data_IF_887692071516
#
_entry.id   IF_887692071516
#
_cell.length_a   1.000
_cell.length_b   1.000
_cell.length_c   1.000
_cell.angle_alpha   90.00
_cell.angle_beta   90.00
_cell.angle_gamma   90.00
#
_symmetry.space_group_name_H-M   'P 1'
#
loop_
_entity.id
_entity.type
_entity.pdbx_description
1 polymer ?
#
# COMPACT_ATOMS: atom_id res chain seq x y z
N UNK A 1 5.64 -18.02 -4.51
CA UNK A 1 5.71 -16.88 -4.09
C UNK A 1 4.46 -16.26 -3.38
N UNK A 2 4.46 -15.86 -2.14
CA UNK A 2 3.49 -15.16 -1.26
C UNK A 2 3.23 -13.58 -0.99
N UNK A 3 2.03 -13.08 -1.21
CA UNK A 3 1.97 -11.73 -1.58
C UNK A 3 0.72 -10.98 -0.52
N UNK A 4 0.83 -9.75 -0.73
CA UNK A 4 -0.10 -9.41 0.53
C UNK A 4 0.13 -7.54 -0.43
N UNK A 5 -1.62 -7.40 0.45
CA UNK A 5 -1.95 -5.72 0.54
C UNK A 5 -1.33 -5.45 1.19
N UNK A 6 -0.36 -4.30 1.08
CA UNK A 6 0.68 -3.17 2.08
C UNK A 6 -0.60 -1.70 1.93
N UNK A 7 -0.03 -1.47 2.91
CA UNK A 7 -0.62 0.46 3.06
C UNK A 7 0.28 0.54 4.23
N UNK A 8 0.92 1.78 3.23
CA UNK A 8 2.31 2.19 3.95
C UNK A 8 1.44 4.06 4.20
N UNK A 9 2.20 4.76 5.01
CA UNK A 9 1.33 6.36 5.13
C UNK A 9 2.93 6.94 4.87
N UNK A 10 2.81 8.12 4.30
CA UNK A 10 4.27 8.69 4.00
C UNK A 10 4.22 9.81 5.00
N UNK A 11 5.16 9.72 5.52
CA UNK A 11 5.66 10.56 6.48
C UNK A 11 6.52 11.88 6.06
N UNK A 12 6.25 12.72 5.98
CA UNK A 12 6.85 14.26 5.69
C UNK A 12 7.27 14.17 4.27
N UNK A 13 6.11 14.01 3.63
CA UNK A 13 6.16 13.71 2.01
C UNK A 13 6.99 15.01 1.11
N UNK A 14 6.87 16.36 1.98
CA UNK A 14 7.48 17.41 0.87
C UNK A 14 8.52 17.65 1.88
N UNK A 15 9.75 17.11 2.31
CA UNK A 15 10.96 17.20 2.86
C UNK A 15 11.93 15.82 2.72
N UNK A 16 13.53 16.60 2.59
CA UNK A 16 14.34 15.56 2.80
C UNK A 16 14.46 15.20 3.64
N UNK A 17 14.16 13.75 3.75
CA UNK A 17 13.73 12.91 5.59
C UNK A 17 12.87 12.20 5.14
N UNK A 18 11.51 12.24 3.73
CA UNK A 18 10.31 11.63 3.57
C UNK A 18 10.56 9.80 4.08
N UNK A 19 9.73 9.25 4.80
CA UNK A 19 9.73 7.50 4.80
C UNK A 19 7.95 7.36 4.69
N UNK A 20 8.04 5.80 4.74
CA UNK A 20 7.33 4.77 4.77
C UNK A 20 7.46 4.29 5.79
N UNK A 21 5.65 4.37 6.26
CA UNK A 21 5.44 3.82 7.88
C UNK A 21 4.36 2.63 7.48
N UNK A 22 5.04 1.21 7.56
CA UNK A 22 3.88 0.15 7.44
C UNK A 22 2.59 0.39 8.51
N UNK A 23 1.45 0.89 7.74
CA UNK A 23 -0.34 1.18 8.81
C UNK A 23 -0.56 -0.87 8.88
N UNK A 24 -0.98 -1.21 7.73
CA UNK A 24 -0.86 -2.44 8.03
C UNK A 24 -1.14 -3.31 6.41
N UNK A 25 -0.73 -4.89 6.50
CA UNK A 25 -1.19 -5.35 5.49
C UNK A 25 -2.00 -7.13 5.44
N UNK A 26 -2.52 -7.46 4.30
CA UNK A 26 -3.37 -8.31 4.48
C UNK A 26 -2.62 -9.35 3.27
N UNK A 27 -2.84 -10.93 3.70
CA UNK A 27 -2.03 -11.97 3.02
C UNK A 27 -2.86 -12.06 1.88
N UNK A 28 -2.20 -12.51 0.16
CA UNK A 28 -3.20 -12.87 -0.06
C UNK A 28 -2.74 -13.80 -1.40
N UNK A 29 -3.41 -14.30 -2.32
CA UNK A 29 -3.17 -16.00 -3.07
C UNK A 29 -2.41 -14.92 -4.33
N UNK A 30 -1.64 -15.79 -4.76
CA UNK A 30 -0.64 -15.56 -6.41
C UNK A 30 -1.95 -15.19 -7.23
N UNK A 31 -2.97 -15.01 -7.57
CA UNK A 31 -4.13 -15.19 -7.98
C UNK A 31 -4.97 -14.28 -8.17
N UNK A 32 -5.14 -13.97 -6.61
CA UNK A 32 -5.67 -12.83 -6.46
C UNK A 32 -5.08 -11.73 -6.57
N UNK A 33 -3.70 -11.56 -6.15
CA UNK A 33 -2.58 -10.52 -6.94
C UNK A 33 -2.66 -9.68 -8.12
N UNK A 34 -2.77 -10.62 -9.54
CA UNK A 34 -3.22 -10.12 -10.53
C UNK A 34 -4.76 -9.75 -10.47
N UNK A 35 -5.69 -9.63 -10.05
CA UNK A 35 -7.12 -9.16 -9.43
C UNK A 35 -7.04 -7.98 -8.84
N UNK A 36 -6.80 -8.02 -7.72
CA UNK A 36 -6.76 -7.16 -6.25
C UNK A 36 -6.01 -5.87 -7.03
N UNK A 37 -5.35 -5.68 -8.00
CA UNK A 37 -4.92 -4.48 -8.35
C UNK A 37 -6.72 -3.40 -8.24
N UNK A 38 -7.69 -3.58 -9.13
CA UNK A 38 -8.70 -3.14 -8.92
C UNK A 38 -8.90 -3.18 -7.83
N UNK A 39 -9.35 -3.67 -6.81
CA UNK A 39 -9.31 -3.79 -5.40
C UNK A 39 -8.43 -3.46 -4.59
N UNK A 40 -7.10 -2.72 -4.58
CA UNK A 40 -6.10 -1.56 -3.57
C UNK A 40 -7.07 -0.64 -3.31
N UNK A 41 -7.88 0.55 -4.23
CA UNK A 41 -8.53 1.13 -3.83
C UNK A 41 -9.85 0.98 -2.71
N UNK A 42 -10.30 -0.10 -2.63
CA UNK A 42 -11.20 -0.42 -1.79
C UNK A 42 -11.01 -1.24 -0.57
N UNK A 43 -9.92 -1.63 -0.90
CA UNK A 43 -9.19 -2.33 0.55
C UNK A 43 -8.32 -1.22 1.46
N UNK A 44 -8.07 -0.31 0.78
CA UNK A 44 -7.09 0.05 0.94
C UNK A 44 -8.18 1.45 1.80
N UNK A 45 -9.39 2.10 1.48
CA UNK A 45 -10.11 2.56 2.00
C UNK A 45 -10.71 2.27 3.65
N UNK A 46 -11.26 0.50 2.99
CA UNK A 46 -11.29 -0.24 4.52
C UNK A 46 -10.44 -0.78 5.42
N UNK A 47 -9.13 -0.16 5.10
CA UNK A 47 -8.22 -0.09 5.87
C UNK A 47 -7.90 1.11 7.17
N UNK A 48 -8.17 2.05 6.12
CA UNK A 48 -8.11 3.08 6.67
C UNK A 48 -9.41 3.29 7.54
N UNK A 49 -10.28 3.33 7.30
CA UNK A 49 -11.40 3.17 8.34
C UNK A 49 -11.44 2.19 9.35
N UNK A 50 -10.95 1.12 9.56
CA UNK A 50 -10.96 0.03 10.43
C UNK A 50 -10.12 0.58 11.27
N UNK A 51 -8.64 1.25 10.97
CA UNK A 51 -7.69 1.71 11.65
C UNK A 51 -7.70 2.95 12.49
N UNK A 52 -8.86 3.66 12.18
CA UNK A 52 -9.04 4.93 12.72
C UNK A 52 -8.36 6.18 11.96
N UNK A 53 -7.11 5.59 11.25
CA UNK A 53 -6.38 6.71 10.23
C UNK A 53 -7.35 7.72 9.52
N UNK A 54 -6.45 9.24 10.11
CA UNK A 54 -7.19 10.11 10.01
C UNK A 54 -6.00 11.13 9.06
N UNK A 55 -6.58 12.08 7.77
CA UNK A 55 -5.61 12.80 7.32
C UNK A 55 -3.72 12.11 6.75
N UNK A 56 -3.73 12.29 5.41
CA UNK A 56 -1.91 11.63 4.94
C UNK A 56 -2.31 11.12 3.70
N UNK A 57 -0.37 11.29 3.35
CA UNK A 57 -0.43 10.79 2.06
C UNK A 57 0.11 9.04 2.19
N UNK A 58 -0.66 8.10 1.74
CA UNK A 58 -0.98 6.74 1.77
C UNK A 58 -0.45 6.18 0.52
N UNK A 59 0.07 5.08 0.62
CA UNK A 59 0.47 4.42 -0.86
C UNK A 59 0.24 2.84 -0.23
N UNK A 60 -0.30 2.36 -1.36
CA UNK A 60 -1.00 1.17 -1.40
C UNK A 60 -0.28 -0.27 -2.34
N UNK A 61 0.44 -0.83 -1.98
CA UNK A 61 1.01 -2.04 -3.01
C UNK A 61 0.59 -3.34 -2.56
N UNK A 62 0.61 -3.88 -4.05
CA UNK A 62 0.86 -5.86 -4.11
C UNK A 62 2.33 -5.59 -3.96
N UNK A 63 2.82 -6.54 -2.51
CA UNK A 63 4.20 -6.59 -2.01
C UNK A 63 4.65 -8.39 -1.87
N UNK A 64 5.62 -8.63 -2.41
CA UNK A 64 5.84 -9.95 -2.02
C UNK A 64 5.83 -9.82 -0.82
N UNK A 65 5.66 -11.22 0.52
CA UNK A 65 6.31 -11.39 1.14
C UNK A 65 7.81 -12.20 1.65
N UNK A 66 8.50 -11.63 2.70
CA UNK A 66 10.12 -11.96 3.01
C UNK A 66 9.89 -13.26 3.56
N UNK A 67 11.47 -13.47 4.44
CA UNK A 67 10.92 -14.73 5.04
C UNK A 67 10.65 -14.70 6.17
N UNK A 68 10.43 -13.72 6.68
CA UNK A 68 9.69 -13.74 8.26
C UNK A 68 7.95 -13.21 7.86
N UNK A 69 7.57 -13.26 6.66
CA UNK A 69 5.82 -13.39 6.42
C UNK A 69 5.78 -11.75 6.64
N UNK A 70 6.36 -10.41 6.15
CA UNK A 70 6.23 -9.55 6.03
C UNK A 70 6.23 -8.77 4.64
N UNK A 71 5.75 -7.53 4.75
CA UNK A 71 6.00 -7.27 3.24
C UNK A 71 7.65 -6.84 2.79
N UNK A 72 8.24 -7.33 1.56
CA UNK A 72 9.46 -7.28 1.58
C UNK A 72 9.46 -5.76 0.45
N UNK A 73 10.14 -4.91 1.05
CA UNK A 73 10.21 -3.47 0.35
C UNK A 73 11.32 -3.96 -0.68
N UNK A 74 12.43 -4.48 -0.46
CA UNK A 74 13.52 -4.32 -1.69
C UNK A 74 13.06 -5.46 -2.57
N UNK A 75 12.51 -6.37 -2.33
CA UNK A 75 11.70 -6.73 -3.39
C UNK A 75 10.40 -6.11 -4.31
N UNK A 76 9.86 -5.21 -3.80
CA UNK A 76 8.89 -4.54 -3.98
C UNK A 76 9.37 -3.57 -4.95
N UNK A 77 10.81 -2.84 -4.34
CA UNK A 77 11.67 -1.70 -5.50
C UNK A 77 11.72 -2.45 -6.66
N UNK A 78 12.25 -3.94 -6.54
CA UNK A 78 12.36 -4.44 -8.07
C UNK A 78 11.54 -4.55 -8.81
N UNK A 79 9.91 -4.82 -8.24
CA UNK A 79 8.90 -4.68 -9.51
C UNK A 79 8.59 -3.34 -9.45
N UNK A 80 8.79 -2.28 -8.67
CA UNK A 80 8.48 -0.98 -9.58
C UNK A 80 9.33 -0.55 -10.77
N UNK A 81 10.57 -1.10 -10.80
CA UNK A 81 11.67 -1.26 -11.61
C UNK A 81 11.44 -1.57 -12.32
N UNK A 82 10.61 -3.12 -12.60
CA UNK A 82 10.02 -3.62 -14.23
C UNK A 82 9.10 -3.40 -14.65
N UNK A 83 8.55 -2.45 -14.25
CA UNK A 83 7.10 -1.27 -14.65
C UNK A 83 6.22 -2.40 -14.31
N UNK A 84 6.17 -2.94 -13.34
CA UNK A 84 4.78 -3.86 -13.41
C UNK A 84 4.09 -2.69 -12.80
N UNK A 85 2.84 -2.50 -12.95
CA UNK A 85 1.55 -2.09 -12.16
C UNK A 85 1.22 -2.99 -10.77
N UNK A 86 1.54 -2.45 -9.99
CA UNK A 86 2.03 -3.11 -8.73
C UNK A 86 1.27 -1.96 -7.61
N UNK A 87 0.98 -0.80 -7.64
CA UNK A 87 1.30 0.60 -7.03
C UNK A 87 0.07 1.41 -7.13
N UNK A 88 -0.34 1.79 -6.47
CA UNK A 88 -1.53 3.20 -6.64
C UNK A 88 -1.30 4.24 -5.39
N UNK A 89 -1.06 5.00 -5.95
CA UNK A 89 -0.92 6.47 -4.67
C UNK A 89 -2.46 6.85 -4.33
N UNK A 90 -2.58 7.10 -3.01
CA UNK A 90 -3.52 7.40 -2.85
C UNK A 90 -3.49 9.27 -1.34
N UNK A 91 -3.81 10.28 -1.75
CA UNK A 91 -4.42 11.16 -0.81
C UNK A 91 -5.48 11.30 -0.09
N UNK A 92 -5.56 10.92 1.53
CA UNK A 92 -7.06 10.88 2.55
C UNK A 92 -6.83 12.22 2.81
N UNK A 93 -7.69 13.23 2.27
CA UNK A 93 -8.21 14.44 2.50
C UNK A 93 -9.12 14.91 3.87
N UNK A 94 -9.87 13.84 4.14
CA UNK A 94 -11.29 13.94 5.06
C UNK A 94 -10.90 13.23 6.14
N UNK A 95 -10.10 12.13 7.03
CA UNK A 95 -10.35 11.05 7.57
C UNK A 95 -11.73 10.46 7.57
N UNK A 96 -12.35 10.65 7.05
CA UNK A 96 -13.27 9.41 6.38
C UNK A 96 -13.47 9.38 4.52
N UNK A 97 -13.17 8.44 4.15
CA UNK A 97 -13.86 7.92 3.22
C UNK A 97 -13.64 8.77 1.71
N UNK A 98 -12.70 9.40 1.72
CA UNK A 98 -12.18 10.25 0.47
C UNK A 98 -10.66 9.59 0.34
N UNK A 99 -10.63 8.52 -0.76
CA UNK A 99 -9.09 8.29 -1.55
C UNK A 99 -8.79 9.15 -2.91
N UNK A 100 -8.17 10.22 -2.80
CA UNK A 100 -7.97 10.69 -4.57
C UNK A 100 -6.31 10.18 -4.64
N UNK A 101 -6.42 9.80 -6.10
CA UNK A 101 -5.28 9.73 -6.54
C UNK A 101 -4.27 11.28 -6.55
N UNK A 102 -3.28 10.59 -5.73
CA UNK A 102 -2.29 11.65 -5.20
C UNK A 102 -1.08 12.57 -7.16
#
# INVERSE_FOLDING_TARGET
MRYVLALHRIVNPDSIGSYEELVCFEPISHEDAATSQRRLHDWALAMLTRNHQAFGMYHAAITPLDEHERPNLDAYDDLIAEDADVTEDYLCWSGESELVPA
#
